data_IF_908553093577
#
_entry.id   IF_908553093577
#
_cell.length_a   1.000
_cell.length_b   1.000
_cell.length_c   1.000
_cell.angle_alpha   90.00
_cell.angle_beta   90.00
_cell.angle_gamma   90.00
#
_symmetry.space_group_name_H-M   'P 1'
#
loop_
_entity.id
_entity.type
_entity.pdbx_description
1 polymer ?
#
# COMPACT_ATOMS: atom_id res chain seq x y z
N UNK A 1 -40.48 51.97 1.78
CA UNK A 1 -40.32 53.28 1.79
C UNK A 1 -40.65 54.05 3.52
N UNK A 2 -39.65 54.62 3.86
CA UNK A 2 -39.36 55.01 6.02
C UNK A 2 -38.82 53.75 5.95
N UNK A 3 -37.63 54.49 6.88
CA UNK A 3 -36.81 55.29 6.97
C UNK A 3 -36.65 55.04 8.84
N UNK A 4 -35.28 54.86 9.49
CA UNK A 4 -34.60 55.84 10.91
C UNK A 4 -34.95 55.01 11.84
N UNK A 5 -34.62 54.26 12.30
CA UNK A 5 -33.25 55.42 13.57
C UNK A 5 -33.05 54.50 14.64
N UNK A 6 -31.35 54.19 14.64
CA UNK A 6 -31.17 53.82 16.25
C UNK A 6 -30.91 55.14 16.84
N UNK A 7 -31.00 54.44 18.30
CA UNK A 7 -30.72 55.26 19.58
C UNK A 7 -30.92 55.47 20.73
N UNK A 8 -30.77 55.43 21.93
CA UNK A 8 -29.43 55.34 22.74
C UNK A 8 -29.26 54.76 24.06
N UNK A 9 -28.45 53.88 24.40
CA UNK A 9 -27.74 54.12 25.83
C UNK A 9 -28.68 54.42 27.06
N UNK A 10 -28.58 52.84 28.04
CA UNK A 10 -27.97 53.47 29.36
C UNK A 10 -27.13 52.33 29.99
N UNK A 11 -25.77 52.67 30.46
CA UNK A 11 -25.07 52.17 31.06
C UNK A 11 -25.18 51.59 32.51
N UNK A 12 -25.54 49.96 33.07
CA UNK A 12 -25.66 49.80 34.33
C UNK A 12 -24.59 49.02 34.29
N UNK A 13 -23.90 49.41 35.66
CA UNK A 13 -22.91 48.77 36.20
C UNK A 13 -23.65 48.28 37.69
N UNK A 14 -23.26 46.59 37.56
CA UNK A 14 -23.32 45.78 38.55
C UNK A 14 -22.49 46.38 39.62
N UNK A 15 -22.82 46.20 41.29
CA UNK A 15 -21.22 46.71 42.31
C UNK A 15 -20.48 45.75 42.72
N UNK A 16 -19.31 46.32 42.59
CA UNK A 16 -18.11 45.58 43.65
C UNK A 16 -18.72 44.82 44.73
N UNK A 17 -18.67 43.56 44.75
CA UNK A 17 -18.52 43.05 46.01
C UNK A 17 -17.75 41.38 45.99
N UNK A 18 -16.81 41.76 46.88
CA UNK A 18 -15.66 40.10 47.63
C UNK A 18 -15.45 39.64 46.50
N UNK A 19 -13.89 39.42 46.72
CA UNK A 19 -12.83 38.66 46.43
C UNK A 19 -12.79 37.76 47.39
N UNK A 20 -13.08 36.24 47.38
CA UNK A 20 -11.70 35.59 47.37
C UNK A 20 -12.11 34.32 46.85
N UNK A 21 -12.13 33.87 45.30
CA UNK A 21 -11.90 32.59 44.45
C UNK A 21 -10.36 32.15 44.49
N UNK A 22 -10.29 31.00 45.27
CA UNK A 22 -8.60 30.55 45.28
C UNK A 22 -8.30 30.52 43.87
N UNK A 23 -6.96 31.25 43.86
CA UNK A 23 -5.56 31.20 42.94
C UNK A 23 -5.42 30.03 42.97
N UNK A 24 -6.00 29.03 42.66
CA UNK A 24 -5.66 27.69 42.07
C UNK A 24 -5.22 27.80 40.65
N UNK A 25 -4.51 27.22 40.47
CA UNK A 25 -3.46 27.34 39.58
C UNK A 25 -3.76 27.08 37.76
N UNK A 26 -4.28 28.46 37.19
CA UNK A 26 -4.16 28.40 35.80
C UNK A 26 -2.34 28.05 35.62
N UNK A 27 -2.16 26.95 35.37
CA UNK A 27 -1.24 26.54 34.55
C UNK A 27 -1.64 26.43 33.36
N UNK A 28 -1.56 27.13 32.49
CA UNK A 28 -1.80 26.79 30.79
C UNK A 28 -0.56 25.47 30.47
N UNK A 29 -1.36 24.52 30.28
CA UNK A 29 -0.77 23.44 29.88
C UNK A 29 0.04 23.69 28.72
N UNK A 30 1.08 23.15 28.99
CA UNK A 30 2.75 23.29 28.08
C UNK A 30 2.09 22.23 27.07
N UNK A 31 2.28 22.79 26.16
CA UNK A 31 2.00 21.92 24.16
C UNK A 31 3.15 20.63 24.85
N UNK A 32 2.56 19.39 25.14
CA UNK A 32 3.92 18.30 25.29
C UNK A 32 5.15 18.66 24.16
N UNK A 33 6.24 18.04 24.06
CA UNK A 33 6.59 18.21 22.74
C UNK A 33 6.82 17.19 21.77
N UNK A 34 6.18 17.34 20.47
CA UNK A 34 5.62 16.47 19.68
C UNK A 34 6.73 15.55 19.72
N UNK A 35 6.37 14.10 19.79
CA UNK A 35 7.17 13.09 20.35
C UNK A 35 7.72 12.73 18.64
N UNK A 36 9.57 12.71 18.66
CA UNK A 36 8.93 12.68 16.86
C UNK A 36 8.45 11.28 16.67
N UNK A 37 7.63 11.79 15.25
CA UNK A 37 6.80 10.42 14.50
C UNK A 37 7.69 9.28 14.16
N UNK A 38 7.98 8.36 14.78
CA UNK A 38 9.12 7.88 14.18
C UNK A 38 8.07 7.13 12.84
N UNK A 39 8.51 7.59 12.01
CA UNK A 39 8.36 6.77 10.49
C UNK A 39 7.28 5.59 10.88
N UNK A 40 6.25 5.49 11.42
CA UNK A 40 5.51 4.05 10.28
C UNK A 40 6.23 3.51 9.51
N UNK A 41 6.54 2.09 9.60
CA UNK A 41 7.00 1.48 8.67
C UNK A 41 6.25 1.53 7.46
N UNK A 42 6.86 2.05 6.33
CA UNK A 42 6.10 2.03 5.05
C UNK A 42 5.22 0.88 4.96
N UNK A 43 3.67 1.13 5.08
CA UNK A 43 3.07 -0.05 4.37
C UNK A 43 3.14 -0.61 3.80
N UNK A 44 4.08 -1.85 3.99
CA UNK A 44 4.49 -2.97 2.73
C UNK A 44 3.16 -3.25 1.50
N UNK A 45 3.02 -2.77 0.69
CA UNK A 45 1.89 -3.03 -0.88
C UNK A 45 2.17 -4.13 -0.76
N UNK A 46 1.23 -5.12 -0.03
CA UNK A 46 0.93 -6.52 -0.29
C UNK A 46 0.98 -6.90 -1.88
N UNK A 47 0.59 -6.21 -2.72
CA UNK A 47 0.75 -6.90 -4.13
C UNK A 47 2.18 -6.76 -4.46
N UNK A 48 3.20 -5.71 -3.70
CA UNK A 48 4.71 -6.09 -4.25
C UNK A 48 5.16 -7.18 -3.07
N UNK A 49 4.53 -7.90 -2.42
CA UNK A 49 5.09 -8.65 -1.87
C UNK A 49 4.62 -10.23 -2.54
N UNK A 50 3.28 -10.14 -2.78
CA UNK A 50 3.13 -11.45 -3.78
C UNK A 50 3.77 -11.71 -4.64
N UNK A 51 4.21 -10.32 -5.73
CA UNK A 51 5.04 -10.22 -6.77
C UNK A 51 6.58 -10.83 -7.15
N UNK A 52 7.05 -10.68 -5.66
CA UNK A 52 8.21 -10.56 -5.09
C UNK A 52 8.29 -11.93 -4.50
N UNK A 53 7.74 -12.76 -3.88
CA UNK A 53 7.58 -14.38 -3.61
C UNK A 53 7.36 -15.13 -4.89
N UNK A 54 6.58 -15.00 -5.85
CA UNK A 54 6.13 -15.65 -7.20
C UNK A 54 8.16 -15.37 -8.19
N UNK A 55 8.42 -14.74 -8.31
CA UNK A 55 9.57 -14.48 -8.81
C UNK A 55 10.75 -14.85 -8.45
N UNK A 56 10.72 -15.23 -7.07
CA UNK A 56 11.70 -15.84 -6.53
C UNK A 56 11.58 -17.07 -6.58
N UNK A 57 10.50 -17.37 -6.19
CA UNK A 57 9.81 -19.54 -6.81
C UNK A 57 10.21 -19.55 -8.32
N UNK A 58 9.72 -19.18 -8.93
CA UNK A 58 10.67 -19.15 -10.94
C UNK A 58 12.03 -19.06 -10.84
N UNK A 59 12.46 -18.63 -9.82
CA UNK A 59 13.66 -17.75 -10.15
C UNK A 59 14.69 -19.00 -9.48
N UNK A 60 14.47 -20.27 -8.96
CA UNK A 60 14.98 -21.59 -8.64
C UNK A 60 15.00 -22.60 -9.40
N UNK A 61 14.12 -22.67 -10.52
CA UNK A 61 13.85 -23.67 -11.40
C UNK A 61 15.17 -23.83 -12.47
N UNK A 62 15.51 -25.00 -12.62
CA UNK A 62 16.82 -25.28 -13.54
C UNK A 62 15.88 -24.77 -15.13
N UNK A 63 17.06 -24.27 -15.89
CA UNK A 63 16.51 -24.17 -17.38
C UNK A 63 17.06 -26.04 -18.08
N UNK A 64 16.36 -26.15 -19.13
CA UNK A 64 16.39 -27.28 -20.08
C UNK A 64 17.60 -27.00 -20.84
N UNK A 65 18.17 -28.35 -20.91
CA UNK A 65 19.07 -28.23 -22.33
C UNK A 65 18.60 -28.92 -23.30
N UNK A 66 19.22 -28.32 -23.97
CA UNK A 66 18.15 -29.09 -25.74
C UNK A 66 17.70 -30.20 -25.37
N UNK A 67 18.84 -31.18 -25.01
CA UNK A 67 18.33 -33.38 -25.25
C UNK A 67 17.19 -33.24 -24.04
N UNK A 68 17.16 -32.61 -23.17
CA UNK A 68 16.00 -32.45 -21.72
C UNK A 68 14.71 -31.87 -22.61
N UNK A 69 14.86 -30.74 -23.17
CA UNK A 69 13.65 -30.04 -24.05
C UNK A 69 12.78 -31.44 -24.77
N UNK A 70 13.86 -31.76 -25.81
CA UNK A 70 13.08 -32.94 -26.51
C UNK A 70 12.71 -34.32 -26.14
N UNK A 71 13.16 -34.81 -24.79
CA UNK A 71 12.57 -35.58 -24.47
C UNK A 71 11.45 -35.23 -23.10
N UNK A 72 11.04 -34.28 -22.87
CA UNK A 72 10.33 -33.66 -21.67
C UNK A 72 9.31 -33.32 -22.94
N UNK A 73 9.55 -33.03 -24.15
CA UNK A 73 8.36 -32.66 -24.91
C UNK A 73 7.40 -33.83 -25.31
N UNK A 74 7.99 -35.07 -25.93
CA UNK A 74 8.03 -36.10 -26.20
C UNK A 74 7.07 -36.82 -24.89
N UNK A 75 7.65 -36.64 -23.93
CA UNK A 75 6.53 -37.09 -22.73
C UNK A 75 5.60 -36.52 -22.91
N UNK A 76 5.45 -35.27 -22.62
CA UNK A 76 4.17 -34.21 -22.55
C UNK A 76 3.49 -34.62 -23.53
N UNK A 77 3.73 -34.59 -24.88
CA UNK A 77 2.71 -34.74 -25.79
C UNK A 77 2.29 -36.41 -25.86
N UNK A 78 2.42 -37.43 -25.16
CA UNK A 78 2.62 -38.72 -24.82
C UNK A 78 1.11 -38.53 -23.50
N UNK A 79 0.93 -37.52 -22.90
CA UNK A 79 -0.01 -37.24 -21.96
C UNK A 79 0.47 -37.16 -20.79
N UNK A 80 1.79 -37.49 -20.44
CA UNK A 80 2.51 -37.74 -19.34
C UNK A 80 2.62 -36.06 -18.28
N UNK A 81 1.85 -36.11 -17.39
CA UNK A 81 1.75 -34.67 -16.55
C UNK A 81 3.37 -33.98 -15.86
N UNK A 82 4.14 -35.18 -15.61
CA UNK A 82 5.41 -35.03 -15.05
C UNK A 82 6.46 -34.50 -16.18
N UNK A 83 6.26 -34.71 -17.42
CA UNK A 83 6.92 -34.67 -18.63
C UNK A 83 6.43 -32.65 -18.97
N UNK A 84 4.83 -32.59 -18.89
CA UNK A 84 4.63 -31.41 -18.96
C UNK A 84 4.80 -30.29 -17.67
N UNK A 85 4.70 -30.60 -16.81
CA UNK A 85 4.79 -29.74 -15.78
C UNK A 85 6.33 -29.22 -15.36
N UNK A 86 7.65 -30.28 -16.24
CA UNK A 86 8.72 -30.15 -16.25
C UNK A 86 9.00 -29.14 -17.03
N UNK A 87 8.57 -29.16 -17.99
CA UNK A 87 8.50 -28.05 -19.61
C UNK A 87 8.00 -27.00 -19.10
N UNK A 88 6.70 -26.70 -18.34
CA UNK A 88 6.21 -25.33 -17.76
C UNK A 88 7.00 -24.92 -16.81
N UNK A 89 7.42 -25.24 -16.17
CA UNK A 89 8.12 -24.76 -14.64
C UNK A 89 9.05 -24.26 -15.01
N UNK A 90 10.36 -24.76 -15.95
CA UNK A 90 11.82 -24.59 -16.84
C UNK A 90 11.15 -23.12 -18.05
N UNK A 91 9.90 -23.27 -18.11
CA UNK A 91 9.56 -21.78 -19.03
C UNK A 91 8.90 -20.86 -18.31
N UNK A 92 8.77 -20.81 -17.36
CA UNK A 92 8.35 -19.68 -16.55
C UNK A 92 9.29 -18.28 -16.13
N UNK A 93 9.70 -18.12 -16.43
CA UNK A 93 10.43 -17.01 -17.04
C UNK A 93 10.99 -16.46 -17.87
N UNK A 94 10.40 -17.44 -19.27
CA UNK A 94 10.56 -16.80 -20.39
C UNK A 94 8.85 -16.13 -20.04
N UNK A 95 7.72 -16.59 -19.70
CA UNK A 95 6.73 -16.15 -20.06
C UNK A 95 6.77 -14.74 -19.00
N UNK A 96 7.23 -14.44 -17.69
CA UNK A 96 7.94 -13.28 -17.13
C UNK A 96 8.39 -12.03 -17.87
N UNK A 97 9.36 -12.17 -18.73
CA UNK A 97 10.10 -11.56 -19.97
C UNK A 97 9.19 -10.95 -20.63
N UNK A 98 8.18 -11.85 -21.56
CA UNK A 98 7.18 -11.28 -22.38
C UNK A 98 6.06 -10.82 -21.88
N UNK A 99 5.57 -10.98 -20.35
CA UNK A 99 4.51 -9.90 -19.73
C UNK A 99 5.26 -8.85 -19.57
N UNK A 100 6.46 -8.47 -18.86
CA UNK A 100 6.81 -7.24 -18.77
C UNK A 100 7.13 -6.36 -19.77
N UNK A 101 6.36 -6.35 -20.96
CA UNK A 101 6.69 -5.80 -21.87
C UNK A 101 5.09 -4.82 -22.47
N UNK A 102 4.07 -5.71 -21.30
CA UNK A 102 2.77 -5.58 -20.73
C UNK A 102 2.84 -4.56 -20.05
N UNK A 103 3.30 -4.11 -19.25
CA UNK A 103 3.60 -3.42 -17.85
C UNK A 103 2.66 -1.98 -18.56
N UNK A 104 2.26 -1.29 -17.35
CA UNK A 104 1.47 -0.22 -17.64
C UNK A 104 0.81 0.13 -18.35
N UNK A 105 -0.52 -1.27 -18.65
CA UNK A 105 -1.50 -0.85 -20.07
C UNK A 105 -2.63 -0.89 -19.18
N UNK A 106 -2.86 -0.73 -17.98
CA UNK A 106 -4.17 -1.07 -17.16
C UNK A 106 -4.42 -1.76 -16.36
N UNK A 107 -3.39 -3.31 -16.29
CA UNK A 107 -3.48 -4.70 -15.51
C UNK A 107 -2.42 -4.83 -14.48
N UNK A 108 -2.45 -5.92 -13.87
CA UNK A 108 -1.45 -5.88 -12.75
C UNK A 108 -0.99 -6.69 -13.32
N UNK A 109 0.58 -6.89 -12.82
CA UNK A 109 1.42 -7.59 -13.43
C UNK A 109 1.45 -9.30 -13.33
N UNK A 110 0.94 -9.16 -12.34
CA UNK A 110 0.48 -10.76 -11.80
C UNK A 110 -1.06 -11.33 -13.15
N UNK A 111 -1.43 -10.59 -12.57
CA UNK A 111 -2.88 -10.91 -13.91
C UNK A 111 -1.89 -10.88 -15.66
N UNK A 112 -1.14 -10.35 -16.10
CA UNK A 112 -0.41 -10.46 -17.28
C UNK A 112 0.23 -12.07 -17.22
N UNK A 113 0.87 -12.11 -15.89
CA UNK A 113 1.59 -13.99 -15.65
C UNK A 113 0.59 -14.89 -16.33
N UNK A 114 -0.95 -14.80 -15.26
CA UNK A 114 -1.61 -15.59 -15.49
C UNK A 114 -2.44 -16.55 -16.33
N UNK A 115 -2.45 -15.24 -17.68
CA UNK A 115 -3.39 -15.67 -18.53
C UNK A 115 -2.42 -16.18 -19.86
#
# INVERSE_FOLDING_TARGET
MATKRQKPTSKTIPPAGDTVGSVLDFVEPVPEPLKPRLKEPPETDAHFDATRMYLNEIGFSPLLTAEEEVYYSRLAQKGDESGRRRMIESNLRLVVKIARRYINRGLAFLDLIEE
#
